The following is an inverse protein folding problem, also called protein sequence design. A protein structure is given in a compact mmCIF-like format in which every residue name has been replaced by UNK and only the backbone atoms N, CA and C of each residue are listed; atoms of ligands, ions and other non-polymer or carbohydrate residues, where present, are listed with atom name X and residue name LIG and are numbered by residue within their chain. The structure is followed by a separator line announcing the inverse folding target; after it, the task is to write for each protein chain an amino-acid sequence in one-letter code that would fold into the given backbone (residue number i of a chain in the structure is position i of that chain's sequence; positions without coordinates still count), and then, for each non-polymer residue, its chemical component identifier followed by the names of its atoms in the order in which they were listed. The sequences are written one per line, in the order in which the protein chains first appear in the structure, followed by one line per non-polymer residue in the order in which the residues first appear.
data_IF_401331591438
#
_entry.id   IF_401331591438
#
_cell.length_a   1.000
_cell.length_b   1.000
_cell.length_c   1.000
_cell.angle_alpha   90.00
_cell.angle_beta   90.00
_cell.angle_gamma   90.00
#
_symmetry.space_group_name_H-M   'P 1'
#
loop_
_entity.id
_entity.type
_entity.pdbx_description
1 polymer ?
#
# COMPACT_ATOMS: atom_id res chain seq x y z
N UNK A 1 -6.69 -2.22 24.12
CA UNK A 1 -6.35 -1.66 23.18
C UNK A 1 -6.75 -1.48 21.97
N UNK A 2 -7.74 -0.18 21.35
CA UNK A 2 -7.88 -0.09 20.32
C UNK A 2 -7.27 -0.37 18.95
N UNK A 3 -8.37 -0.86 17.82
CA UNK A 3 -7.89 -1.67 16.61
C UNK A 3 -7.23 -0.29 15.92
N UNK A 4 -6.23 -0.05 15.14
CA UNK A 4 -5.01 0.78 14.58
C UNK A 4 -5.34 0.41 12.88
N UNK A 5 -5.20 -0.96 12.53
CA UNK A 5 -5.13 -1.39 11.00
C UNK A 5 -6.60 -1.21 10.58
N UNK A 6 -6.81 -1.58 9.17
CA UNK A 6 -8.20 -1.73 8.68
C UNK A 6 -8.68 -2.98 9.16
N UNK A 7 -9.38 -3.42 8.88
CA UNK A 7 -10.23 -4.83 8.24
C UNK A 7 -10.01 -5.79 7.17
N UNK A 8 -9.24 -6.87 7.05
CA UNK A 8 -9.34 -7.32 5.73
C UNK A 8 -10.39 -8.99 6.25
N UNK A 9 -11.08 -9.08 5.53
CA UNK A 9 -11.91 -10.12 5.27
C UNK A 9 -12.48 -11.29 4.44
N UNK A 10 -11.54 -12.31 4.31
CA UNK A 10 -11.75 -13.10 3.22
C UNK A 10 -11.68 -15.46 4.12
N UNK A 11 -11.70 -15.82 2.80
CA UNK A 11 -11.55 -17.29 3.44
C UNK A 11 -12.06 -17.55 4.74
N UNK A 12 -13.40 -17.10 4.85
CA UNK A 12 -13.81 -17.23 6.22
C UNK A 12 -12.47 -16.52 7.72
N UNK A 13 -12.17 -15.94 7.02
CA UNK A 13 -11.45 -14.95 8.52
C UNK A 13 -11.82 -13.39 8.29
N UNK A 14 -11.79 -13.22 9.79
CA UNK A 14 -11.38 -11.79 9.58
C UNK A 14 -10.16 -11.54 10.31
N UNK A 15 -9.40 -10.57 9.72
CA UNK A 15 -7.68 -10.22 10.33
C UNK A 15 -7.88 -8.64 10.41
N UNK A 16 -7.27 -8.22 11.47
CA UNK A 16 -7.17 -7.06 12.15
C UNK A 16 -5.83 -6.94 13.36
N UNK A 17 -5.43 -5.68 12.97
CA UNK A 17 -4.23 -5.19 14.00
C UNK A 17 -4.43 -4.02 14.60
N UNK A 18 -3.83 -3.95 15.61
CA UNK A 18 -3.07 -3.19 16.77
C UNK A 18 -1.62 -2.18 16.31
N UNK A 19 -1.73 -0.91 17.28
CA UNK A 19 -0.72 -0.43 17.53
C UNK A 19 0.52 -0.90 18.18
N UNK A 20 0.19 -2.19 18.74
CA UNK A 20 0.92 -2.68 19.98
C UNK A 20 1.35 -3.82 19.12
N UNK A 21 1.60 -3.69 17.47
CA UNK A 21 2.22 -5.15 17.17
C UNK A 21 0.94 -6.42 17.51
N UNK A 22 -0.11 -5.99 17.21
CA UNK A 22 -0.72 -7.09 18.09
C UNK A 22 -1.70 -7.66 16.19
N UNK A 23 -1.45 -9.10 15.92
CA UNK A 23 -2.44 -9.36 15.30
C UNK A 23 -3.61 -10.06 15.15
N UNK A 24 -4.77 -10.30 14.60
CA UNK A 24 -5.57 -10.75 15.48
C UNK A 24 -6.42 -11.79 14.04
N UNK A 25 -6.54 -12.93 14.19
CA UNK A 25 -7.54 -14.05 13.43
C UNK A 25 -8.88 -14.06 13.94
N UNK A 26 -9.69 -13.99 13.62
CA UNK A 26 -11.50 -13.92 13.83
C UNK A 26 -12.13 -14.92 12.90
N UNK A 27 -12.37 -16.38 13.17
CA UNK A 27 -13.85 -16.46 12.55
C UNK A 27 -14.87 -16.11 12.23
N UNK A 28 -15.18 -15.97 10.87
CA UNK A 28 -16.26 -14.95 10.08
C UNK A 28 -17.60 -15.60 10.71
N UNK A 29 -17.63 -16.51 10.65
CA UNK A 29 -18.96 -17.42 11.10
C UNK A 29 -19.45 -17.41 12.27
N UNK A 30 -18.34 -17.85 13.03
CA UNK A 30 -18.69 -18.20 14.47
C UNK A 30 -18.70 -16.88 14.91
N UNK A 31 -17.40 -15.94 14.78
CA UNK A 31 -17.19 -14.38 15.84
C UNK A 31 -16.39 -14.83 16.89
N UNK A 32 -15.34 -16.03 16.39
CA UNK A 32 -14.49 -16.34 17.58
C UNK A 32 -12.82 -16.24 17.15
N UNK A 33 -12.38 -15.39 18.50
CA UNK A 33 -10.59 -15.29 18.05
C UNK A 33 -9.82 -16.75 17.35
N UNK A 34 -9.47 -17.20 16.58
CA UNK A 34 -8.48 -18.24 15.80
C UNK A 34 -6.85 -18.50 16.59
N UNK A 35 -6.35 -17.39 16.17
CA UNK A 35 -5.51 -16.85 16.82
C UNK A 35 -4.55 -15.74 16.90
N UNK A 36 -3.60 -15.41 17.72
CA UNK A 36 -2.99 -14.22 17.27
C UNK A 36 -1.31 -14.61 17.42
N UNK A 37 -1.23 -13.06 16.56
CA UNK A 37 0.40 -13.17 16.38
C UNK A 37 0.87 -11.97 17.40
N UNK A 38 2.21 -12.03 17.20
CA UNK A 38 2.77 -10.75 17.88
C UNK A 38 3.93 -10.32 17.12
N UNK A 39 3.68 -9.17 16.55
CA UNK A 39 4.50 -8.91 15.40
C UNK A 39 5.61 -7.39 16.22
N UNK A 40 6.67 -7.31 15.45
CA UNK A 40 7.30 -6.10 15.87
C UNK A 40 7.20 -4.87 15.97
N UNK A 41 6.30 -4.24 15.19
CA UNK A 41 6.06 -2.77 15.10
C UNK A 41 4.52 -2.95 14.55
N UNK A 42 4.21 -1.16 14.91
CA UNK A 42 2.62 -1.55 14.79
C UNK A 42 2.17 -1.49 13.47
N UNK A 43 1.03 -2.02 13.68
CA UNK A 43 0.17 -1.92 12.36
C UNK A 43 -0.72 -1.17 12.05
N UNK A 44 -0.41 -0.17 11.07
CA UNK A 44 -1.42 0.80 10.75
C UNK A 44 -2.06 1.07 9.57
N UNK A 45 -1.54 -0.48 8.84
CA UNK A 45 -2.53 -0.92 7.25
C UNK A 45 -3.50 -1.92 7.55
N UNK A 46 -4.12 -2.22 6.94
CA UNK A 46 -5.10 -3.40 6.57
C UNK A 46 -3.68 -4.47 6.33
N UNK A 47 -4.12 -5.99 6.43
CA UNK A 47 -3.37 -6.87 6.25
C UNK A 47 -4.13 -7.45 4.75
N UNK A 48 -3.48 -8.03 3.94
CA UNK A 48 -4.26 -8.93 2.91
C UNK A 48 -3.84 -10.28 3.14
N UNK A 49 -5.04 -11.09 2.99
CA UNK A 49 -5.26 -12.69 2.93
C UNK A 49 -5.13 -12.83 1.26
N UNK A 50 -4.03 -13.69 1.30
CA UNK A 50 -3.36 -14.47 0.03
C UNK A 50 -2.83 -15.58 -0.01
N UNK A 51 -3.61 -16.42 -1.15
CA UNK A 51 -2.79 -17.46 -1.60
C UNK A 51 -2.34 -18.51 0.29
N UNK A 52 -3.59 -18.81 0.87
CA UNK A 52 -3.63 -19.43 2.19
C UNK A 52 -2.62 -18.28 3.51
N UNK A 53 -2.11 -17.34 3.29
CA UNK A 53 -1.25 -16.47 3.95
C UNK A 53 -2.01 -14.85 4.06
N UNK A 54 -1.74 -14.63 5.30
CA UNK A 54 -2.00 -13.22 5.98
C UNK A 54 -0.23 -12.61 5.63
N UNK A 55 -0.53 -11.57 4.88
CA UNK A 55 0.53 -10.68 4.68
C UNK A 55 0.52 -8.88 5.67
N UNK A 56 0.93 -8.77 6.30
CA UNK A 56 1.02 -7.61 6.93
C UNK A 56 2.47 -6.93 6.99
N UNK A 57 2.34 -5.96 7.06
CA UNK A 57 3.65 -4.70 7.00
C UNK A 57 3.37 -3.55 8.46
N UNK A 58 4.09 -3.97 9.12
CA UNK A 58 4.71 -3.03 10.44
C UNK A 58 5.36 -1.96 10.39
N UNK A 59 5.06 -0.62 11.17
CA UNK A 59 5.17 0.88 11.01
C UNK A 59 7.43 0.53 10.60
N UNK A 60 7.52 -0.49 10.92
CA UNK A 60 9.70 -0.38 10.89
C UNK A 60 9.98 -1.33 9.99
N UNK A 61 8.99 -1.19 8.79
CA UNK A 61 9.31 -1.39 8.05
C UNK A 61 9.59 -3.24 7.68
N UNK A 62 8.96 -3.88 8.12
CA UNK A 62 9.10 -5.42 8.55
C UNK A 62 7.93 -5.98 7.95
N UNK A 63 7.77 -6.58 6.69
CA UNK A 63 6.83 -7.68 6.29
C UNK A 63 7.03 -8.83 6.69
N UNK A 64 5.21 -9.57 7.22
CA UNK A 64 5.39 -10.70 7.92
C UNK A 64 4.10 -11.58 6.74
N UNK A 65 4.53 -12.57 6.82
CA UNK A 65 3.72 -13.44 6.63
C UNK A 65 3.12 -15.00 7.58
N UNK A 66 2.54 -15.28 7.56
CA UNK A 66 1.72 -15.79 8.47
C UNK A 66 0.23 -16.87 7.91
N UNK A 67 0.89 -17.93 8.61
CA UNK A 67 -0.24 -19.03 7.87
C UNK A 67 -1.65 -18.88 8.46
N UNK A 68 -2.63 -18.64 7.29
CA UNK A 68 -3.83 -18.14 7.84
C UNK A 68 -4.25 -18.86 8.41
N UNK A 69 -4.42 -20.39 8.59
CA UNK A 69 -4.89 -21.13 9.32
C UNK A 69 -4.84 -21.48 10.69
N UNK A 70 -3.37 -21.10 10.88
CA UNK A 70 -2.38 -21.09 12.06
C UNK A 70 -2.59 -20.28 12.88
N UNK A 71 -1.92 -19.15 12.31
CA UNK A 71 -1.08 -17.73 12.88
C UNK A 71 0.64 -18.36 13.01
N UNK A 72 0.90 -19.37 12.77
CA UNK A 72 2.24 -19.70 12.62
C UNK A 72 2.97 -18.14 11.64
N UNK A 73 4.37 -17.71 11.90
CA UNK A 73 5.12 -17.23 10.83
C UNK A 73 5.69 -18.23 9.99
N UNK A 74 5.39 -17.69 9.24
CA UNK A 74 6.19 -18.78 7.68
C UNK A 74 7.71 -17.80 7.15
N UNK A 75 7.30 -16.53 7.42
CA UNK A 75 8.65 -15.79 6.79
C UNK A 75 8.57 -14.13 7.03
N UNK A 76 9.36 -13.40 6.85
CA UNK A 76 9.34 -12.22 7.54
C UNK A 76 10.55 -11.84 6.15
N UNK A 77 10.27 -10.03 5.49
CA UNK A 77 11.02 -9.36 4.66
C UNK A 77 11.61 -7.94 5.13
N UNK A 78 12.70 -7.94 5.27
CA UNK A 78 13.17 -6.22 6.11
C UNK A 78 13.13 -5.16 4.85
N UNK A 79 12.18 -4.36 4.92
CA UNK A 79 11.84 -3.45 3.27
C UNK A 79 13.39 -2.57 3.69
N UNK A 80 14.19 -2.55 2.81
CA UNK A 80 15.78 -2.06 2.96
C UNK A 80 15.44 0.06 3.31
N UNK A 81 16.13 0.42 4.14
CA UNK A 81 16.20 2.00 4.20
C UNK A 81 15.05 2.26 4.63
N UNK A 82 14.34 1.37 5.52
CA UNK A 82 12.86 2.25 5.60
C UNK A 82 13.21 2.74 7.04
N UNK A 83 13.34 4.14 7.30
CA UNK A 83 13.19 4.84 8.77
C UNK A 83 11.44 4.19 9.22
N UNK A 84 11.36 4.19 10.80
CA UNK A 84 10.32 4.49 11.34
C UNK A 84 9.17 5.29 10.58
N UNK A 85 7.98 4.89 10.03
CA UNK A 85 7.09 5.80 9.55
C UNK A 85 6.05 5.86 10.38
N UNK A 86 6.13 7.87 10.69
CA UNK A 86 4.89 8.00 11.62
C UNK A 86 3.68 7.38 10.85
N UNK A 87 3.54 7.81 9.57
CA UNK A 87 2.55 7.72 9.18
C UNK A 87 1.68 6.11 8.74
N UNK A 88 2.24 5.39 8.90
CA UNK A 88 2.63 3.64 8.70
C UNK A 88 3.36 3.63 6.73
N UNK A 89 3.22 2.25 6.76
CA UNK A 89 3.27 1.84 5.27
C UNK A 89 1.87 1.50 4.33
N UNK A 90 1.72 1.53 3.30
CA UNK A 90 0.31 1.40 2.63
C UNK A 90 -0.10 -0.36 2.73
N UNK A 91 -1.57 -0.58 2.51
CA UNK A 91 -1.52 -1.96 2.53
C UNK A 91 -1.11 -2.78 1.72
N UNK A 92 -0.56 -3.99 1.77
CA UNK A 92 0.18 -4.88 0.51
C UNK A 92 -1.27 -5.28 -0.51
N UNK A 93 -0.54 -5.33 -2.14
CA UNK A 93 -1.46 -5.30 -2.74
C UNK A 93 -1.35 -6.14 -3.71
N UNK A 94 -2.67 -7.33 -3.67
CA UNK A 94 -2.01 -8.40 -4.80
C UNK A 94 -1.84 -8.16 -6.00
N UNK A 95 -1.05 -8.49 -6.64
CA UNK A 95 -0.88 -8.26 -8.48
C UNK A 95 -1.55 -9.96 -9.23
N UNK A 96 -1.42 -10.80 -8.79
CA UNK A 96 -1.21 -12.14 -9.36
C UNK A 96 -1.13 -13.29 -7.96
N UNK A 97 -1.79 -14.22 -8.53
CA UNK A 97 -2.05 -15.31 -7.18
C UNK A 97 -0.67 -15.49 -6.53
N UNK A 98 0.64 -15.58 -7.10
CA UNK A 98 1.82 -15.63 -5.97
C UNK A 98 2.64 -14.24 -6.08
N UNK A 99 1.77 -12.44 -6.12
CA UNK A 99 2.77 -11.84 -5.83
C UNK A 99 1.95 -10.55 -5.26
N UNK A 100 2.58 -10.36 -4.34
CA UNK A 100 2.33 -9.06 -3.56
C UNK A 100 3.24 -7.75 -3.36
N UNK A 101 2.55 -6.47 -4.01
CA UNK A 101 3.37 -5.39 -3.79
C UNK A 101 3.33 -4.77 -2.30
N UNK A 102 4.34 -4.55 -1.76
CA UNK A 102 4.37 -3.56 -0.84
C UNK A 102 5.41 -2.01 -1.04
N UNK A 103 4.46 -1.24 -0.82
CA UNK A 103 4.92 0.28 -0.91
C UNK A 103 5.53 0.67 0.11
N UNK A 104 6.92 1.41 -0.14
CA UNK A 104 7.34 2.08 1.34
C UNK A 104 7.30 3.38 1.74
N UNK A 105 7.34 3.82 2.74
CA UNK A 105 7.62 5.01 2.81
C UNK A 105 9.02 5.75 2.51
N UNK A 106 10.13 5.25 1.93
CA UNK A 106 11.03 5.66 1.14
C UNK A 106 10.55 6.28 -0.68
N UNK A 107 9.68 5.81 -1.05
CA UNK A 107 9.47 5.94 -2.50
C UNK A 107 9.57 4.97 -3.01
N UNK A 108 9.92 3.58 -2.73
CA UNK A 108 10.03 2.32 -3.72
C UNK A 108 8.83 1.19 -3.39
N UNK A 109 8.80 0.45 -4.04
CA UNK A 109 7.35 -0.57 -4.58
C UNK A 109 8.44 -1.75 -4.26
N UNK A 110 8.15 -2.71 -3.74
CA UNK A 110 8.40 -3.79 -3.74
C UNK A 110 7.87 -5.20 -4.32
N UNK A 111 7.65 -6.06 -4.71
CA UNK A 111 7.00 -6.98 -4.99
C UNK A 111 7.74 -8.12 -4.91
N UNK A 112 7.22 -9.02 -3.85
CA UNK A 112 7.28 -10.10 -2.73
C UNK A 112 6.53 -11.39 -3.66
N UNK A 113 6.90 -12.67 -3.36
CA UNK A 113 6.38 -13.54 -3.58
C UNK A 113 5.45 -14.16 -2.60
N UNK A 114 4.67 -14.27 -2.50
CA UNK A 114 3.64 -14.46 -1.06
C UNK A 114 3.98 -16.00 0.02
N UNK A 115 4.14 -17.02 -1.06
CA UNK A 115 4.59 -17.97 -0.54
C UNK A 115 5.76 -18.00 0.42
N UNK A 116 6.65 -17.02 -0.10
CA UNK A 116 8.31 -17.58 0.37
C UNK A 116 9.22 -16.15 0.58
N UNK A 117 8.33 -15.33 0.44
CA UNK A 117 8.94 -13.51 0.75
C UNK A 117 10.25 -13.20 -0.30
N UNK A 118 10.49 -13.67 -1.15
CA UNK A 118 11.31 -13.35 -1.83
C UNK A 118 11.23 -12.44 -2.85
N UNK A 119 12.03 -11.28 -2.80
CA UNK A 119 12.01 -10.66 -3.39
C UNK A 119 11.74 -10.14 -5.06
N UNK A 120 11.02 -9.88 -6.10
CA UNK A 120 11.02 -10.03 -7.27
C UNK A 120 11.20 -9.11 -8.14
N UNK A 121 10.40 -8.08 -7.44
CA UNK A 121 11.02 -6.16 -8.06
C UNK A 121 12.07 -5.60 -6.82
N UNK A 122 12.20 -4.64 -6.96
CA UNK A 122 12.35 -3.55 -6.39
C UNK A 122 12.38 -2.20 -7.40
N UNK A 123 11.57 -1.33 -7.16
CA UNK A 123 11.63 -0.40 -7.78
C UNK A 123 11.41 1.25 -6.67
N UNK A 124 11.80 2.12 -7.41
CA UNK A 124 11.49 3.68 -6.71
C UNK A 124 10.93 4.38 -7.73
N UNK A 125 9.21 4.30 -7.41
CA UNK A 125 8.19 5.39 -8.07
C UNK A 125 8.08 6.62 -7.82
N UNK A 126 8.63 7.50 -6.78
CA UNK A 126 8.58 8.79 -6.86
C UNK A 126 10.21 9.16 -6.94
N UNK A 127 10.18 10.38 -8.18
CA UNK A 127 11.59 10.66 -7.64
C UNK A 127 11.31 12.00 -7.89
N UNK A 128 11.81 13.40 -6.69
CA UNK A 128 11.89 14.38 -6.61
C UNK A 128 12.94 15.11 -7.36
N UNK A 129 13.20 15.81 -8.26
CA UNK A 129 14.34 16.58 -8.87
C UNK A 129 14.56 17.52 -8.19
N UNK A 130 14.04 17.54 -6.80
CA UNK A 130 14.39 18.10 -5.35
C UNK A 130 15.65 18.07 -5.14
N UNK A 131 16.63 19.40 -4.85
CA UNK A 131 18.29 19.73 -4.89
C UNK A 131 18.74 19.67 -3.69
N UNK A 132 17.59 19.71 -2.56
CA UNK A 132 17.40 19.58 -1.39
C UNK A 132 17.72 18.15 -0.76
N UNK A 133 17.63 17.92 0.73
CA UNK A 133 17.38 16.77 1.46
C UNK A 133 15.91 16.69 1.41
N UNK A 134 15.73 17.27 1.36
CA UNK A 134 13.91 18.04 2.30
C UNK A 134 13.12 17.88 1.15
N UNK A 135 13.76 18.02 0.05
CA UNK A 135 12.91 17.37 -0.98
C UNK A 135 12.77 16.45 -1.25
N UNK A 136 13.62 15.36 -0.85
CA UNK A 136 14.06 14.23 -1.43
C UNK A 136 13.16 13.08 -0.14
N UNK A 137 12.48 13.73 0.34
CA UNK A 137 11.31 13.33 1.43
C UNK A 137 9.67 12.76 0.78
N UNK A 138 9.78 12.27 -0.54
CA UNK A 138 8.66 11.68 -1.17
C UNK A 138 8.26 10.49 -0.78
N UNK A 139 7.39 10.30 0.13
CA UNK A 139 6.54 8.86 0.62
C UNK A 139 5.97 8.54 -0.41
N UNK A 140 5.70 7.27 -0.96
CA UNK A 140 4.31 6.62 -1.32
C UNK A 140 3.16 6.61 -0.23
N UNK A 141 2.51 7.54 0.07
CA UNK A 141 1.95 7.56 1.19
C UNK A 141 0.08 7.26 0.92
N UNK A 142 0.31 7.26 -0.18
CA UNK A 142 -1.55 6.26 -0.50
C UNK A 142 -1.44 4.55 -0.94
N UNK A 143 -2.29 3.99 -0.65
CA UNK A 143 -2.35 2.62 -1.26
C UNK A 143 -2.17 2.58 -2.63
N UNK A 144 -0.78 1.39 -3.43
CA UNK A 144 -1.04 1.47 -4.55
C UNK A 144 -2.16 0.95 -5.34
N UNK A 145 -2.80 1.35 -6.33
CA UNK A 145 -4.11 0.53 -7.28
C UNK A 145 -3.24 0.24 -8.60
N UNK A 146 -3.77 -1.35 -8.35
CA UNK A 146 -3.21 -2.37 -9.70
C UNK A 146 -4.40 -2.21 -10.61
N UNK A 147 -4.35 -1.75 -12.27
CA UNK A 147 -5.26 -1.78 -12.82
C UNK A 147 -4.52 -2.71 -14.34
N UNK A 148 -4.96 -3.69 -14.42
CA UNK A 148 -4.19 -4.90 -14.85
C UNK A 148 -3.09 -4.81 -14.93
N UNK A 149 -2.38 -4.52 -16.03
CA UNK A 149 -0.50 -4.04 -15.89
C UNK A 149 0.19 -3.42 -15.48
N UNK A 150 -0.85 -2.29 -14.99
CA UNK A 150 -0.47 -1.16 -14.99
C UNK A 150 -0.38 -1.30 -12.88
N UNK A 151 0.96 -0.27 -12.34
CA UNK A 151 0.21 0.20 -10.76
C UNK A 151 0.63 1.71 -10.99
N UNK A 152 -0.35 1.91 -10.11
CA UNK A 152 -0.71 3.58 -9.81
C UNK A 152 -0.21 3.94 -8.51
N UNK A 153 0.69 4.68 -8.30
CA UNK A 153 1.29 5.05 -6.70
C UNK A 153 0.84 6.54 -6.92
N UNK A 154 0.46 7.10 -5.76
CA UNK A 154 0.52 8.90 -5.10
C UNK A 154 1.39 8.95 -4.01
N UNK A 155 1.79 10.39 -3.78
CA UNK A 155 2.87 10.66 -2.89
C UNK A 155 2.24 11.55 -2.26
N UNK A 156 2.96 12.50 -1.26
CA UNK A 156 2.76 13.46 -0.47
C UNK A 156 3.47 14.75 -1.09
N UNK A 157 3.42 15.88 -1.33
CA UNK A 157 4.04 16.84 -2.20
C UNK A 157 4.80 15.83 -3.78
N UNK A 158 3.98 15.37 -4.01
CA UNK A 158 4.83 14.73 -5.14
C UNK A 158 4.10 14.14 -6.46
N UNK A 159 4.00 12.98 -6.86
CA UNK A 159 3.50 12.80 -8.23
C UNK A 159 2.41 11.56 -8.10
N UNK A 160 1.79 11.81 -8.64
CA UNK A 160 0.90 10.56 -9.44
C UNK A 160 1.28 9.89 -10.29
N UNK A 161 1.82 8.51 -10.23
CA UNK A 161 2.81 7.97 -11.23
C UNK A 161 2.23 6.46 -11.77
N UNK A 162 1.83 6.14 -13.20
CA UNK A 162 1.53 4.76 -13.86
C UNK A 162 2.86 4.12 -14.20
N UNK A 163 3.14 3.10 -13.69
CA UNK A 163 4.26 2.32 -14.11
C UNK A 163 3.46 0.78 -14.62
N UNK A 164 4.04 0.31 -15.90
CA UNK A 164 3.86 -1.01 -16.65
C UNK A 164 4.68 -1.98 -15.37
N UNK A 165 4.19 -2.94 -15.05
CA UNK A 165 4.48 -3.73 -14.35
C UNK A 165 5.23 -4.86 -14.83
N UNK A 166 5.20 -4.90 -16.15
CA UNK A 166 6.07 -6.09 -16.96
C UNK A 166 7.10 -5.32 -17.05
N UNK A 167 7.47 -4.56 -18.02
CA UNK A 167 8.58 -3.34 -18.38
C UNK A 167 9.34 -2.85 -17.63
N UNK A 168 8.59 -2.77 -16.18
CA UNK A 168 9.06 -2.00 -15.12
C UNK A 168 9.37 -0.51 -15.58
N UNK A 169 8.46 0.06 -16.04
CA UNK A 169 8.67 1.51 -17.16
C UNK A 169 7.38 2.19 -16.97
N UNK A 170 7.98 3.83 -15.90
CA UNK A 170 7.15 4.73 -16.12
C UNK A 170 6.24 5.30 -17.59
N UNK A 171 5.05 5.02 -17.29
CA UNK A 171 4.26 4.86 -18.83
C UNK A 171 3.84 6.79 -18.59
N UNK A 172 3.53 7.33 -17.08
CA UNK A 172 2.89 8.76 -17.31
C UNK A 172 4.18 9.33 -15.93
N UNK A 173 3.76 10.31 -15.29
CA UNK A 173 3.70 10.56 -14.19
C UNK A 173 3.80 12.51 -14.53
N UNK A 174 2.37 12.92 -13.34
CA UNK A 174 1.91 14.45 -13.50
C UNK A 174 1.68 14.88 -11.75
N UNK A 175 2.05 15.49 -11.90
CA UNK A 175 2.58 16.86 -10.73
C UNK A 175 1.05 16.76 -9.82
N UNK A 176 1.16 15.97 -8.79
CA UNK A 176 -0.07 15.73 -7.96
C UNK A 176 0.12 15.41 -6.71
N UNK A 177 0.00 15.71 -5.12
CA UNK A 177 -0.15 15.72 -4.10
C UNK A 177 -1.58 15.09 -3.41
N UNK A 178 -0.66 13.65 -2.92
CA UNK A 178 -1.89 13.16 -2.40
C UNK A 178 -1.39 11.54 -1.35
N UNK A 179 -1.83 11.88 -0.61
CA UNK A 179 -1.74 10.63 0.77
C UNK A 179 -2.95 9.66 0.60
N UNK A 180 -4.11 9.63 -0.24
CA UNK A 180 -4.93 9.07 -0.54
C UNK A 180 -4.56 7.51 -1.65
N UNK A 181 -5.24 6.78 -1.40
CA UNK A 181 -5.20 5.80 -2.52
C UNK A 181 -5.94 5.97 -4.30
N UNK A 182 -5.68 6.07 -5.33
CA UNK A 182 -5.88 6.13 -6.06
C UNK A 182 -7.04 5.48 -6.45
N UNK A 183 -8.46 6.03 -7.39
CA UNK A 183 -9.26 5.32 -7.84
C UNK A 183 -9.36 4.81 -9.43
N UNK A 184 -9.30 3.57 -9.87
CA UNK A 184 -9.25 3.47 -11.33
C UNK A 184 -10.81 3.17 -12.08
N UNK A 185 -11.89 4.40 -12.74
CA UNK A 185 -12.76 3.71 -12.95
C UNK A 185 -12.88 4.10 -14.55
N UNK A 186 -12.89 3.13 -15.44
CA UNK A 186 -13.01 3.06 -16.81
C UNK A 186 -11.84 3.22 -17.57
N UNK A 187 -11.63 4.53 -18.09
CA UNK A 187 -10.47 4.85 -18.65
C UNK A 187 -9.90 6.60 -17.67
N UNK A 188 -10.56 6.41 -16.43
CA UNK A 188 -10.04 7.85 -15.84
C UNK A 188 -9.50 6.59 -14.46
N UNK A 189 -8.18 7.69 -13.91
CA UNK A 189 -7.72 7.46 -12.73
C UNK A 189 -7.90 8.97 -11.66
N UNK A 190 -8.78 8.94 -10.76
CA UNK A 190 -9.08 9.57 -9.73
C UNK A 190 -8.27 9.84 -8.58
N UNK A 191 -7.82 11.09 -8.41
CA UNK A 191 -6.82 11.30 -7.44
C UNK A 191 -7.39 12.58 -6.32
N UNK A 192 -7.64 12.47 -4.96
CA UNK A 192 -7.91 13.33 -4.49
C UNK A 192 -6.72 14.25 -3.49
N UNK A 193 -6.47 15.56 -4.12
CA UNK A 193 -5.81 15.89 -3.41
C UNK A 193 -5.15 16.14 -2.30
N UNK A 194 -4.06 16.49 -1.35
CA UNK A 194 -4.14 16.92 -0.28
C UNK A 194 -4.56 18.57 0.23
N UNK A 195 -4.77 19.57 -0.87
CA UNK A 195 -5.59 20.62 -0.94
C UNK A 195 -7.17 20.77 -0.91
N UNK A 196 -7.56 19.34 -1.15
CA UNK A 196 -8.95 19.32 -1.16
C UNK A 196 -9.90 18.92 -2.64
N UNK A 197 -8.80 19.00 -3.61
CA UNK A 197 -8.87 18.95 -5.12
C UNK A 197 -9.34 17.42 -5.38
N UNK A 198 -10.30 17.14 -6.07
CA UNK A 198 -10.52 15.53 -7.36
C UNK A 198 -10.13 16.40 -8.45
N UNK A 199 -9.38 15.29 -8.90
CA UNK A 199 -8.58 15.13 -10.11
C UNK A 199 -8.67 13.95 -10.96
N UNK A 200 -8.97 14.28 -12.42
CA UNK A 200 -9.09 12.87 -12.80
C UNK A 200 -7.95 13.21 -14.19
N UNK A 201 -7.18 11.93 -14.31
CA UNK A 201 -6.46 11.49 -15.34
C UNK A 201 -6.82 10.56 -16.53
N UNK A 202 -6.30 10.93 -17.88
CA UNK A 202 -6.51 9.74 -19.00
C UNK A 202 -5.81 8.47 -18.33
N UNK A 203 -6.30 7.13 -18.17
CA UNK A 203 -5.31 6.64 -17.78
C UNK A 203 -3.89 6.24 -18.82
N UNK A 204 -4.48 6.33 -20.26
CA UNK A 204 -3.38 5.91 -21.13
C UNK A 204 -2.12 6.80 -21.42
N UNK A 205 -2.46 8.09 -20.94
CA UNK A 205 -1.56 9.05 -21.40
C UNK A 205 -1.19 10.23 -20.21
N UNK A 206 -1.78 9.81 -18.95
CA UNK A 206 -1.74 10.63 -17.75
C UNK A 206 -2.32 12.08 -17.86
N UNK A 207 -2.97 12.45 -19.24
CA UNK A 207 -3.46 14.17 -19.82
C UNK A 207 -4.69 14.29 -18.58
N UNK A 208 -4.42 15.11 -17.77
CA UNK A 208 -6.03 15.64 -17.16
C UNK A 208 -7.28 15.67 -17.54
N UNK A 209 -7.64 15.06 -17.67
CA UNK A 209 -9.17 15.67 -17.85
C UNK A 209 -10.07 16.40 -17.47
N UNK A 210 -10.15 16.38 -16.40
CA UNK A 210 -11.11 17.68 -15.18
C UNK A 210 -10.01 17.76 -13.80
N UNK A 211 -10.17 18.79 -13.14
CA UNK A 211 -10.56 19.11 -12.04
C UNK A 211 -11.81 19.64 -11.62
N UNK A 212 -11.92 19.18 -10.11
CA UNK A 212 -12.80 19.49 -9.31
C UNK A 212 -12.31 20.43 -8.20
N UNK A 213 -12.95 21.74 -7.43
CA UNK A 213 -11.89 22.20 -6.50
C UNK A 213 -13.61 22.45 -5.60
N UNK A 214 -14.60 22.10 -5.61
CA UNK A 214 -15.59 22.45 -4.34
C UNK A 214 -15.74 21.62 -3.56
N UNK A 215 -14.60 21.00 -3.08
CA UNK A 215 -14.48 20.38 -1.51
C UNK A 215 -13.06 21.22 -0.89
N UNK A 216 -12.75 22.00 -1.59
CA UNK A 216 -11.82 22.93 -1.33
C UNK A 216 -12.08 23.93 0.21
N UNK A 217 -11.53 24.03 1.16
CA UNK A 217 -12.40 24.21 2.51
C UNK A 217 -13.18 23.47 3.41
N UNK A 218 -13.80 22.75 2.83
CA UNK A 218 -14.80 22.11 3.48
C UNK A 218 -13.89 21.11 4.65
N UNK A 219 -13.50 21.62 6.07
CA UNK A 219 -13.33 21.06 6.72
C UNK A 219 -14.24 20.34 7.79
#
# INVERSE_FOLDING_TARGET
AGLSSGVEAADGHVIVGNAKGQLFALDQAKKKKKWTAQLTGALLAPSLIQAGRVISVSNDGTVFAHDLATGQQVWTYNLPNVQLSLRGNAAPVPVDARTVLISSANAYVYALDVLTGVPRMQRRVAVSDGRSDIQRLNDVDGDPVVAGQYLITTSYQGQVTMTDLASQQVVWSEDSSSTQRPEVVGNGVFVAQTDGKLVAYEISTGQKLWENDSLLNRQ
#
